data_IF_988700102180
#
_entry.id   IF_988700102180
#
_cell.length_a   1.000
_cell.length_b   1.000
_cell.length_c   1.000
_cell.angle_alpha   90.00
_cell.angle_beta   90.00
_cell.angle_gamma   90.00
#
_symmetry.space_group_name_H-M   'P 1'
#
loop_
_entity.id
_entity.type
_entity.pdbx_description
1 polymer ?
#
# COMPACT_ATOMS: atom_id res chain seq x y z
N UNK A 1 14.84 -8.13 0.24
CA UNK A 1 13.46 -7.39 0.12
C UNK A 1 12.68 -7.23 -1.48
N UNK A 2 11.48 -7.13 -1.47
CA UNK A 2 10.26 -7.15 -2.49
C UNK A 2 10.19 -6.07 -3.43
N UNK A 3 10.35 -5.92 -4.57
CA UNK A 3 9.86 -4.91 -4.96
C UNK A 3 8.50 -4.75 -5.10
N UNK A 4 8.25 -3.74 -5.67
CA UNK A 4 6.44 -3.54 -6.26
C UNK A 4 6.08 -4.23 -6.80
N UNK A 5 6.97 -4.65 -8.15
CA UNK A 5 7.25 -5.42 -9.39
C UNK A 5 6.96 -7.04 -9.46
N UNK A 6 7.46 -7.74 -8.28
CA UNK A 6 7.45 -8.48 -7.86
C UNK A 6 6.28 -8.70 -6.87
N UNK A 7 5.47 -7.79 -6.15
CA UNK A 7 4.34 -7.93 -5.96
C UNK A 7 3.32 -7.72 -6.38
N UNK A 8 2.92 -7.28 -7.21
CA UNK A 8 1.82 -7.20 -7.84
C UNK A 8 1.85 -8.60 -9.11
N UNK A 9 2.96 -9.32 -9.24
CA UNK A 9 3.33 -10.09 -10.04
C UNK A 9 2.74 -11.95 -8.80
N UNK A 10 3.11 -11.40 -7.67
CA UNK A 10 2.51 -12.73 -6.96
C UNK A 10 1.34 -12.72 -6.69
N UNK A 11 0.78 -11.30 -6.60
CA UNK A 11 -0.80 -11.10 -6.37
C UNK A 11 -1.94 -11.60 -7.25
N UNK A 12 -1.18 -11.07 -8.44
CA UNK A 12 -2.25 -11.97 -9.80
C UNK A 12 -2.15 -13.01 -9.81
N UNK A 13 -0.33 -13.89 -9.61
CA UNK A 13 -0.42 -15.13 -9.65
C UNK A 13 -1.47 -15.81 -8.71
N UNK A 14 -2.37 -15.21 -7.50
CA UNK A 14 -2.72 -15.87 -6.64
C UNK A 14 -4.47 -15.50 -7.31
N UNK A 15 -4.58 -15.15 -8.30
CA UNK A 15 -6.06 -14.50 -8.81
C UNK A 15 -6.88 -13.44 -8.19
N UNK A 16 -5.72 -12.73 -7.41
CA UNK A 16 -6.39 -10.87 -6.93
C UNK A 16 -5.92 -10.17 -7.94
N UNK A 17 -7.05 -9.11 -7.92
CA UNK A 17 -7.03 -7.86 -8.66
C UNK A 17 -6.88 -6.69 -8.50
N UNK A 18 -6.61 -6.43 -7.25
CA UNK A 18 -6.02 -5.13 -6.80
C UNK A 18 -5.23 -4.47 -7.49
N UNK A 19 -4.05 -4.46 -8.25
CA UNK A 19 -3.31 -4.14 -9.17
C UNK A 19 -3.69 -4.20 -10.41
N UNK A 20 -4.88 -4.78 -11.13
CA UNK A 20 -5.92 -4.65 -12.01
C UNK A 20 -6.21 -3.06 -12.76
N UNK A 21 -5.75 -3.06 -14.09
CA UNK A 21 -6.30 -1.53 -14.42
C UNK A 21 -7.14 -0.85 -14.50
N UNK A 22 -8.52 -1.93 -14.27
CA UNK A 22 -9.71 -1.59 -13.87
C UNK A 22 -9.97 -0.92 -12.64
N UNK A 23 -9.01 -2.06 -11.59
CA UNK A 23 -9.05 -1.46 -10.35
C UNK A 23 -8.50 -0.55 -9.84
N UNK A 24 -6.92 -0.30 -10.17
CA UNK A 24 -6.36 0.73 -10.30
C UNK A 24 -7.43 2.45 -10.90
N UNK A 25 -7.92 2.45 -12.04
CA UNK A 25 -8.33 3.35 -12.49
C UNK A 25 -9.41 3.56 -11.83
N UNK A 26 -10.76 2.78 -10.85
CA UNK A 26 -11.95 3.07 -10.74
C UNK A 26 -11.01 4.12 -9.28
N UNK A 27 -10.29 4.08 -8.46
CA UNK A 27 -9.95 4.77 -7.41
C UNK A 27 -8.59 5.51 -7.81
N UNK A 28 -8.54 6.15 -9.25
CA UNK A 28 -7.41 6.78 -9.77
C UNK A 28 -5.87 6.60 -8.90
N UNK A 29 -5.94 5.47 -8.35
CA UNK A 29 -5.06 5.00 -7.41
C UNK A 29 -3.48 4.65 -8.46
N UNK A 30 -2.61 5.43 -7.44
CA UNK A 30 -1.07 5.45 -8.20
C UNK A 30 -0.36 4.31 -6.95
N UNK A 31 0.99 3.99 -6.83
CA UNK A 31 1.87 2.93 -6.17
C UNK A 31 2.77 4.41 -5.72
N UNK A 32 3.10 4.70 -4.65
CA UNK A 32 3.77 6.00 -4.26
C UNK A 32 5.08 5.45 -3.67
N UNK A 33 5.27 4.58 -3.51
CA UNK A 33 6.63 3.57 -3.27
C UNK A 33 7.22 2.96 -4.00
N UNK A 34 8.61 2.65 -4.08
CA UNK A 34 9.25 2.00 -4.72
C UNK A 34 9.57 0.64 -4.87
N UNK A 35 9.62 0.93 -3.20
CA UNK A 35 9.51 -1.02 -2.81
C UNK A 35 9.20 -1.01 -1.09
N UNK A 36 8.91 -2.38 -0.93
CA UNK A 36 7.89 -2.85 0.59
C UNK A 36 8.97 -2.10 1.13
N UNK A 37 8.24 -1.66 2.55
CA UNK A 37 9.07 -1.50 3.50
C UNK A 37 8.59 -2.58 5.09
N UNK A 38 9.49 -3.62 4.96
CA UNK A 38 9.07 -4.80 5.34
C UNK A 38 9.23 -4.17 6.88
N UNK A 39 8.41 -5.40 7.69
CA UNK A 39 7.59 -5.22 9.05
C UNK A 39 8.23 -6.47 9.48
N UNK A 40 7.62 -7.67 8.68
CA UNK A 40 8.50 -9.07 9.35
C UNK A 40 9.24 -9.18 8.14
N UNK A 41 9.33 -10.85 8.29
CA UNK A 41 10.04 -11.70 6.98
C UNK A 41 8.55 -12.08 5.84
N UNK A 42 7.50 -11.85 6.48
CA UNK A 42 6.15 -12.34 5.69
C UNK A 42 5.48 -11.15 5.17
N UNK A 43 5.73 -9.96 5.45
CA UNK A 43 4.76 -8.30 5.89
C UNK A 43 5.59 -7.22 5.33
N UNK A 44 5.19 -6.62 4.24
CA UNK A 44 5.86 -5.68 4.02
C UNK A 44 4.52 -4.10 3.51
N UNK A 45 5.14 -3.13 3.68
CA UNK A 45 3.92 -2.01 3.78
C UNK A 45 4.51 -1.37 2.39
N UNK A 46 3.48 -0.73 1.79
CA UNK A 46 3.83 0.30 0.92
C UNK A 46 2.60 1.64 1.38
N UNK A 47 3.09 2.53 0.24
CA UNK A 47 1.89 4.03 0.28
C UNK A 47 1.17 3.90 -1.34
N UNK A 48 -0.15 3.33 -0.93
CA UNK A 48 -1.23 4.28 -2.49
C UNK A 48 -1.74 5.68 -2.11
N UNK A 49 -2.11 6.16 -3.35
CA UNK A 49 -2.56 7.53 -3.40
C UNK A 49 -3.85 6.97 -4.07
N UNK A 50 -5.18 7.94 -4.30
CA UNK A 50 -6.54 7.30 -4.44
C UNK A 50 -7.04 9.26 -4.46
N UNK A 51 -7.69 9.29 -5.56
CA UNK A 51 -8.10 10.42 -6.26
C UNK A 51 -9.58 10.03 -6.77
N UNK A 52 -10.56 10.57 -5.92
CA UNK A 52 -12.13 10.46 -6.47
C UNK A 52 -12.39 11.14 -7.54
N UNK A 53 -13.02 10.59 -8.59
CA UNK A 53 -13.20 11.68 -9.64
C UNK A 53 -13.92 12.78 -9.77
N UNK A 54 -15.06 13.14 -8.28
CA UNK A 54 -15.75 14.02 -7.70
C UNK A 54 -14.82 14.72 -6.68
N UNK A 55 -14.11 14.22 -6.03
CA UNK A 55 -13.39 15.20 -5.23
C UNK A 55 -12.05 16.00 -5.14
N UNK A 56 -11.27 15.68 -6.05
CA UNK A 56 -10.27 15.80 -7.47
C UNK A 56 -8.68 16.12 -6.15
N UNK A 57 -9.08 15.79 -4.52
CA UNK A 57 -7.63 15.68 -3.58
C UNK A 57 -7.37 14.62 -3.54
N UNK A 58 -6.43 14.58 -3.93
CA UNK A 58 -5.48 13.12 -3.73
C UNK A 58 -5.03 12.96 -1.97
N UNK A 59 -5.73 11.36 -1.36
CA UNK A 59 -5.49 11.33 -0.63
C UNK A 59 -4.64 10.05 -0.37
N UNK A 60 -3.40 9.86 0.50
CA UNK A 60 -3.06 8.54 0.98
C UNK A 60 -3.39 7.45 1.60
N UNK A 61 -3.11 6.44 1.58
CA UNK A 61 -3.11 5.17 2.15
C UNK A 61 -2.38 4.50 2.71
N UNK A 62 -1.63 3.90 3.37
CA UNK A 62 -0.82 2.56 4.00
C UNK A 62 -1.61 1.42 3.64
N UNK A 63 -0.46 0.48 3.36
CA UNK A 63 -1.11 -0.60 2.77
C UNK A 63 -0.20 -1.85 3.17
N UNK A 64 -0.53 -2.89 3.93
CA UNK A 64 -0.02 -4.04 3.64
C UNK A 64 0.12 -5.23 2.78
N UNK A 65 0.98 -5.85 2.21
CA UNK A 65 1.09 -6.89 1.55
C UNK A 65 1.76 -8.18 2.54
N UNK A 66 0.88 -9.03 2.28
CA UNK A 66 0.86 -10.08 3.13
C UNK A 66 1.37 -11.61 2.46
N UNK A 67 2.56 -12.06 2.50
CA UNK A 67 3.12 -12.86 1.54
C UNK A 67 2.83 -14.31 1.50
N UNK A 68 2.17 -14.28 3.27
CA UNK A 68 1.85 -15.83 2.90
C UNK A 68 0.34 -15.62 2.14
N UNK A 69 -0.64 -15.11 2.37
CA UNK A 69 -1.98 -14.83 1.64
C UNK A 69 -1.90 -14.10 -0.22
N UNK A 70 -0.80 -13.34 -0.17
CA UNK A 70 -0.86 -12.87 -1.49
C UNK A 70 -1.48 -11.43 -1.58
N UNK A 71 -2.47 -10.97 -0.57
CA UNK A 71 -3.34 -9.98 -0.31
C UNK A 71 -2.72 -8.92 0.33
N UNK A 72 -3.64 -7.77 0.01
CA UNK A 72 -3.30 -5.90 0.18
C UNK A 72 -4.83 -6.05 0.97
N UNK A 73 -3.62 -5.24 2.32
CA UNK A 73 -5.07 -5.11 3.60
C UNK A 73 -4.76 -3.38 3.63
N UNK A 74 -5.66 -2.61 4.36
CA UNK A 74 -5.04 -0.96 4.47
C UNK A 74 -4.81 -1.17 6.17
N UNK A 75 -3.71 -0.24 6.51
CA UNK A 75 -3.51 0.27 7.65
C UNK A 75 -4.35 1.41 8.34
N UNK A 76 -4.67 1.15 8.84
CA UNK A 76 -5.69 2.58 9.27
C UNK A 76 -6.69 2.38 8.62
N UNK A 77 -6.86 4.05 7.87
CA UNK A 77 -7.90 4.82 7.53
C UNK A 77 -7.91 4.77 5.99
N UNK A 78 -8.84 3.92 4.99
CA UNK A 78 -8.54 4.61 3.70
C UNK A 78 -8.75 6.21 3.11
N UNK A 79 -7.78 6.39 2.44
CA UNK A 79 -7.46 7.96 2.30
C UNK A 79 -7.32 9.00 3.80
N UNK A 80 -6.61 8.10 4.49
CA UNK A 80 -6.34 8.71 5.90
C UNK A 80 -5.42 9.86 6.03
N UNK A 81 -4.27 10.24 4.84
CA UNK A 81 -3.56 11.26 4.85
C UNK A 81 -3.35 12.45 3.73
N UNK A 82 -3.18 13.36 3.87
CA UNK A 82 -3.44 14.56 3.00
C UNK A 82 -2.46 14.78 2.27
N UNK A 83 -1.24 14.35 2.78
CA UNK A 83 -0.25 14.64 2.04
C UNK A 83 1.05 12.85 1.95
N UNK A 84 2.30 12.76 1.08
CA UNK A 84 2.36 11.36 0.94
C UNK A 84 3.86 12.00 2.19
N UNK A 85 4.08 13.17 2.49
CA UNK A 85 5.16 13.22 3.56
C UNK A 85 4.34 12.48 5.47
N UNK A 86 3.44 12.98 5.59
CA UNK A 86 2.10 12.76 6.69
C UNK A 86 1.82 11.20 6.11
N UNK A 87 1.63 10.48 5.35
CA UNK A 87 1.98 8.72 5.19
C UNK A 87 3.11 8.40 5.14
N UNK A 88 4.13 8.84 5.16
CA UNK A 88 6.02 8.47 5.38
C UNK A 88 6.14 8.58 6.77
N UNK A 89 5.68 9.90 7.63
CA UNK A 89 6.19 9.58 8.60
C UNK A 89 5.50 8.31 9.52
N UNK A 90 3.43 8.48 9.12
CA UNK A 90 2.91 7.53 9.74
C UNK A 90 3.38 6.29 9.86
N UNK A 91 4.31 5.62 9.10
CA UNK A 91 4.72 4.80 8.16
C UNK A 91 5.79 4.40 9.18
N UNK A 92 6.57 5.69 9.34
CA UNK A 92 8.04 5.40 10.04
C UNK A 92 7.04 5.21 11.85
N UNK A 93 6.34 6.16 12.11
CA UNK A 93 5.95 5.65 13.64
C UNK A 93 5.44 4.04 13.52
N UNK A 94 4.88 3.57 12.74
CA UNK A 94 4.00 2.12 12.74
C UNK A 94 5.31 1.02 12.73
N UNK A 95 6.61 1.44 11.88
CA UNK A 95 7.44 0.78 12.04
C UNK A 95 8.56 0.48 13.41
N UNK A 96 8.41 1.57 13.81
CA UNK A 96 8.65 1.83 15.43
C UNK A 96 7.75 0.96 16.82
N UNK A 97 6.99 0.69 16.30
CA UNK A 97 5.97 0.18 17.38
C UNK A 97 6.26 -1.56 17.10
N UNK A 98 6.19 -1.99 15.75
CA UNK A 98 6.42 -2.98 15.30
C UNK A 98 7.85 -3.84 15.40
N UNK A 99 9.07 -2.68 15.74
CA UNK A 99 10.16 -3.45 16.18
C UNK A 99 10.46 -4.06 17.24
N UNK A 100 9.29 -3.31 18.84
CA UNK A 100 9.70 -4.03 19.94
C UNK A 100 9.21 -4.60 20.30
N UNK A 101 8.76 -6.09 19.83
CA UNK A 101 8.43 -7.28 20.04
C UNK A 101 9.54 -8.55 19.39
#
# INVERSE_FOLDING_TARGET
MLTIAEMKQQHEAAGYRFFDEWAMNFYNREIETQKLTMVHEDKGLFISSECREDDEVRRYTIRLFDFASRDVHEIGEFRGYETLEDAQVALKELLKTHRSI
#
